data_IF_930319197927
#
_entry.id   IF_930319197927
#
_cell.length_a   1.000
_cell.length_b   1.000
_cell.length_c   1.000
_cell.angle_alpha   90.00
_cell.angle_beta   90.00
_cell.angle_gamma   90.00
#
_symmetry.space_group_name_H-M   'P 1'
#
loop_
_entity.id
_entity.type
_entity.pdbx_description
1 polymer ?
#
# COMPACT_ATOMS: atom_id res chain seq x y z
N UNK A 1 -19.61 -3.04 10.83
CA UNK A 1 -19.87 -4.27 10.17
C UNK A 1 -19.33 -4.05 8.71
N UNK A 2 -18.71 -4.97 8.01
CA UNK A 2 -18.34 -4.55 6.25
C UNK A 2 -19.58 -5.73 5.65
N UNK A 3 -20.17 -5.50 4.88
CA UNK A 3 -21.07 -6.24 4.57
C UNK A 3 -20.85 -6.41 2.62
N UNK A 4 -21.03 -7.93 2.07
CA UNK A 4 -21.04 -8.06 1.03
C UNK A 4 -19.62 -8.42 0.69
N UNK A 5 -19.15 -8.11 -0.27
CA UNK A 5 -17.71 -8.79 -1.37
C UNK A 5 -17.33 -9.27 -0.86
N UNK A 6 -17.48 -10.83 -0.21
CA UNK A 6 -16.86 -12.21 0.29
C UNK A 6 -15.82 -12.45 -0.67
N UNK A 7 -16.36 -12.33 -1.92
CA UNK A 7 -15.81 -13.13 -3.30
C UNK A 7 -14.44 -12.27 -3.54
N UNK A 8 -14.41 -10.61 -3.62
CA UNK A 8 -13.60 -10.41 -3.82
C UNK A 8 -12.52 -10.00 -2.55
N UNK A 9 -12.75 -9.69 -1.41
CA UNK A 9 -11.58 -9.89 -0.28
C UNK A 9 -11.05 -11.31 -0.66
N UNK A 10 -11.97 -12.40 -0.58
CA UNK A 10 -11.24 -13.97 -0.62
C UNK A 10 -10.05 -14.00 -1.43
N UNK A 11 -10.36 -13.24 -3.24
CA UNK A 11 -9.96 -13.71 -4.43
C UNK A 11 -8.58 -12.41 -3.94
N UNK A 12 -8.55 -11.33 -2.78
CA UNK A 12 -7.37 -10.26 -2.58
C UNK A 12 -6.35 -10.85 -1.69
N UNK A 13 -7.23 -11.73 -0.38
CA UNK A 13 -6.40 -12.48 0.17
C UNK A 13 -5.37 -13.74 -0.54
N UNK A 14 -6.19 -14.52 -1.15
CA UNK A 14 -4.99 -15.44 -1.84
C UNK A 14 -4.22 -14.99 -2.70
N UNK A 15 -4.40 -14.00 -3.14
CA UNK A 15 -2.93 -13.04 -4.04
C UNK A 15 -2.47 -12.91 -3.01
N UNK A 16 -2.22 -11.87 -2.10
CA UNK A 16 -2.32 -11.80 -0.74
C UNK A 16 -0.81 -12.90 -0.08
N UNK A 17 -1.93 -14.12 -0.22
CA UNK A 17 -1.01 -15.29 0.56
C UNK A 17 0.03 -15.81 -0.40
N UNK A 18 0.23 -15.75 -2.01
CA UNK A 18 1.02 -16.45 -2.58
C UNK A 18 2.67 -16.12 -2.51
N UNK A 19 3.22 -16.96 -2.67
CA UNK A 19 4.74 -16.97 -2.99
C UNK A 19 5.49 -16.29 -3.91
N UNK A 20 4.81 -15.32 -4.97
CA UNK A 20 5.27 -14.49 -5.88
C UNK A 20 4.86 -13.19 -5.62
N UNK A 21 5.11 -11.98 -6.62
CA UNK A 21 5.01 -11.02 -6.88
C UNK A 21 3.36 -11.05 -7.45
N UNK A 22 2.09 -10.33 -7.02
CA UNK A 22 0.92 -10.45 -7.01
C UNK A 22 0.74 -9.02 -7.47
N UNK A 23 -0.02 -8.16 -8.74
CA UNK A 23 -0.33 -6.79 -9.24
C UNK A 23 -1.90 -6.89 -9.29
N UNK A 24 -2.52 -6.59 -8.55
CA UNK A 24 -3.93 -6.59 -8.55
C UNK A 24 -4.23 -5.29 -9.25
N UNK A 25 -5.36 -5.08 -10.26
CA UNK A 25 -6.40 -3.87 -10.43
C UNK A 25 -7.48 -4.24 -10.06
N UNK A 26 -8.06 -3.07 -9.48
CA UNK A 26 -9.49 -2.94 -8.88
C UNK A 26 -10.07 -1.65 -9.41
N UNK A 27 -10.87 -2.39 -10.44
CA UNK A 27 -12.26 -1.05 -11.25
C UNK A 27 -13.37 -1.21 -11.14
N UNK A 28 -14.06 -0.27 -11.18
CA UNK A 28 -15.71 -0.77 -11.43
C UNK A 28 -16.20 1.43 -11.30
N UNK A 29 -17.27 1.33 -11.56
CA UNK A 29 -18.46 2.51 -11.28
C UNK A 29 -17.76 3.09 -9.99
N UNK A 30 -18.01 4.83 -10.31
CA UNK A 30 -17.77 5.84 -8.92
C UNK A 30 -18.57 5.56 -7.74
N UNK A 31 -18.47 5.13 -6.61
CA UNK A 31 -19.35 4.98 -5.05
C UNK A 31 -19.44 3.40 -5.04
N UNK A 32 -18.65 2.53 -5.67
CA UNK A 32 -19.23 0.85 -5.58
C UNK A 32 -18.88 0.06 -4.73
N UNK A 33 -18.01 1.13 -3.18
CA UNK A 33 -17.33 0.68 -2.54
C UNK A 33 -15.93 0.10 -2.83
N UNK A 34 -14.77 0.37 -3.28
CA UNK A 34 -14.02 -0.03 -3.82
C UNK A 34 -13.07 0.28 -2.75
N UNK A 35 -12.89 1.76 -2.56
CA UNK A 35 -12.01 2.10 -0.96
C UNK A 35 -12.49 1.37 0.04
N UNK A 36 -13.69 1.26 0.18
CA UNK A 36 -14.24 0.25 1.48
C UNK A 36 -13.63 -0.99 1.56
N UNK A 37 -13.71 -1.83 0.51
CA UNK A 37 -12.46 -2.86 -0.06
C UNK A 37 -11.55 -2.97 0.05
N UNK A 38 -11.01 -1.94 -0.12
CA UNK A 38 -9.55 -1.97 -0.20
C UNK A 38 -8.65 -2.06 1.21
N UNK A 39 -9.75 -1.10 2.18
CA UNK A 39 -9.49 -0.17 3.71
C UNK A 39 -10.14 -2.10 4.30
N UNK A 40 -10.99 -2.45 4.02
CA UNK A 40 -11.01 -3.63 4.91
C UNK A 40 -9.93 -4.61 4.93
N UNK A 41 -9.33 -4.57 3.44
CA UNK A 41 -8.86 -5.69 3.00
C UNK A 41 -7.24 -5.33 4.05
N UNK A 42 -6.83 -3.96 3.94
CA UNK A 42 -5.90 -4.20 4.63
C UNK A 42 -5.69 -3.60 6.29
N UNK A 43 -6.94 -3.58 6.69
CA UNK A 43 -7.17 -3.68 8.26
C UNK A 43 -5.63 -4.14 9.56
N UNK A 44 -5.70 -5.43 9.32
CA UNK A 44 -5.24 -6.72 9.97
C UNK A 44 -3.71 -6.86 9.14
N UNK A 45 -3.25 -5.68 8.30
CA UNK A 45 -1.87 -5.71 7.32
C UNK A 45 -0.50 -4.83 7.50
N UNK A 46 0.36 -5.12 7.74
CA UNK A 46 1.40 -4.07 7.56
C UNK A 46 1.48 -3.64 5.78
N UNK A 47 0.48 -2.17 5.64
CA UNK A 47 0.59 -1.52 4.75
C UNK A 47 0.75 -0.52 4.78
N UNK A 48 1.23 0.11 3.43
CA UNK A 48 1.60 1.59 3.08
C UNK A 48 0.35 1.70 2.04
N UNK A 49 -0.81 3.04 2.84
CA UNK A 49 -2.13 3.28 1.99
C UNK A 49 -1.31 5.07 1.20
N UNK A 50 -1.60 4.88 0.25
CA UNK A 50 -1.28 6.32 -0.91
C UNK A 50 -2.56 6.05 -1.87
N UNK A 51 -3.06 7.64 -1.25
CA UNK A 51 -4.46 8.24 -2.56
C UNK A 51 -3.42 9.35 -3.24
N UNK A 52 -3.50 8.50 -4.56
CA UNK A 52 -3.07 9.81 -5.30
C UNK A 52 -4.34 10.84 -5.43
N UNK A 53 -3.91 12.05 -5.71
CA UNK A 53 -5.04 13.42 -5.89
C UNK A 53 -4.60 13.73 -7.59
N UNK A 54 -5.76 14.42 -8.17
CA UNK A 54 -5.23 15.19 -9.00
C UNK A 54 -5.04 16.12 -9.14
N UNK A 55 -3.46 16.28 -9.39
CA UNK A 55 -2.73 16.90 -8.94
C UNK A 55 -1.03 16.95 -9.81
N UNK A 56 -0.12 17.54 -9.76
CA UNK A 56 0.93 17.37 -10.07
C UNK A 56 1.54 16.25 -10.24
N UNK A 57 3.17 15.76 -10.71
CA UNK A 57 3.92 14.59 -10.24
C UNK A 57 4.44 14.92 -8.70
N UNK A 58 4.76 16.63 -8.67
CA UNK A 58 5.39 16.30 -7.55
C UNK A 58 4.60 16.30 -6.29
N UNK A 59 3.58 16.68 -6.24
CA UNK A 59 2.30 16.80 -5.19
C UNK A 59 2.36 14.87 -4.60
N UNK A 60 2.13 14.67 -5.25
CA UNK A 60 1.85 13.05 -5.74
C UNK A 60 3.04 12.60 -5.09
N UNK A 61 4.22 12.39 -5.52
CA UNK A 61 5.44 12.12 -5.04
C UNK A 61 5.61 12.48 -2.95
N UNK A 62 5.31 13.93 -2.87
CA UNK A 62 5.08 14.62 -1.71
C UNK A 62 4.60 13.48 -0.65
N UNK A 63 3.46 13.52 -0.94
CA UNK A 63 2.08 12.46 -0.51
C UNK A 63 2.64 11.26 -0.42
N UNK A 64 3.14 10.39 -1.48
CA UNK A 64 3.75 9.23 -1.44
C UNK A 64 4.81 9.01 -0.71
N UNK A 65 5.79 10.11 -0.40
CA UNK A 65 6.85 9.76 0.54
C UNK A 65 6.25 10.23 1.91
N UNK A 66 5.49 10.70 2.29
CA UNK A 66 4.45 11.18 3.20
C UNK A 66 4.47 9.88 4.07
N UNK A 67 3.21 9.22 3.11
CA UNK A 67 2.37 7.53 3.24
C UNK A 67 3.79 6.50 3.81
N UNK A 68 4.79 6.91 3.20
CA UNK A 68 5.98 5.58 3.36
C UNK A 68 6.59 6.14 4.78
N UNK A 69 7.13 7.43 4.95
CA UNK A 69 7.69 8.13 6.20
C UNK A 69 6.42 7.78 7.39
N UNK A 70 5.55 7.96 7.27
CA UNK A 70 4.17 7.75 8.32
C UNK A 70 4.05 6.12 8.85
N UNK A 71 4.57 5.06 7.68
CA UNK A 71 4.98 3.54 7.84
C UNK A 71 6.24 3.69 9.00
N UNK A 72 7.59 4.37 8.68
CA UNK A 72 8.68 4.19 8.95
C UNK A 72 8.54 4.89 10.10
N UNK A 73 8.36 4.35 11.15
CA UNK A 73 8.28 5.56 12.29
C UNK A 73 9.79 5.69 12.80
N UNK A 74 11.03 5.32 12.45
CA UNK A 74 12.29 5.45 12.68
C UNK A 74 12.55 6.60 12.06
N UNK A 75 12.12 6.98 10.89
CA UNK A 75 12.38 8.37 9.96
C UNK A 75 11.51 9.71 10.45
N UNK A 76 12.16 10.59 9.90
CA UNK A 76 11.46 11.96 9.99
C UNK A 76 10.22 12.23 8.67
N UNK A 77 8.99 12.99 9.48
CA UNK A 77 8.19 12.68 8.51
C UNK A 77 7.79 13.78 7.42
N UNK A 78 8.98 14.51 7.56
CA UNK A 78 9.19 15.21 6.01
C UNK A 78 10.22 15.44 5.62
N UNK A 79 10.49 13.52 5.40
CA UNK A 79 11.63 13.54 4.17
C UNK A 79 10.51 13.37 3.16
N UNK A 80 10.87 13.76 1.78
CA UNK A 80 10.71 13.58 0.25
C UNK A 80 11.50 12.78 -0.67
N UNK A 81 10.87 11.66 -0.88
CA UNK A 81 11.89 11.10 -1.98
C UNK A 81 11.98 11.80 -3.39
N UNK A 82 13.35 11.75 -4.27
CA UNK A 82 13.73 12.66 -5.09
C UNK A 82 13.06 11.76 -6.31
N UNK A 83 12.32 10.67 -6.65
CA UNK A 83 11.54 10.02 -7.59
C UNK A 83 10.93 9.14 -6.51
N UNK A 84 9.45 8.87 -7.60
CA UNK A 84 8.82 7.07 -7.39
C UNK A 84 9.80 6.38 -7.17
N UNK A 85 10.56 6.40 -8.09
CA UNK A 85 11.49 5.32 -8.32
C UNK A 85 11.98 4.86 -6.82
N UNK A 86 13.18 6.16 -6.53
CA UNK A 86 13.81 6.24 -5.27
C UNK A 86 12.81 5.48 -3.77
N UNK A 87 11.61 6.49 -4.24
CA UNK A 87 10.54 5.64 -2.95
C UNK A 87 10.20 4.61 -2.70
N UNK A 88 10.15 3.92 -4.24
CA UNK A 88 10.08 2.24 -4.40
C UNK A 88 10.66 1.53 -3.98
N UNK A 89 11.98 1.76 -4.25
CA UNK A 89 13.45 1.48 -4.46
C UNK A 89 13.91 1.69 -2.58
N UNK A 90 13.53 1.88 -1.86
CA UNK A 90 13.15 2.33 -0.28
C UNK A 90 11.98 1.13 0.51
N UNK A 91 11.35 0.99 -0.34
CA UNK A 91 9.78 0.09 -0.05
C UNK A 91 10.72 -1.45 -0.25
N UNK A 92 11.36 -1.72 -1.07
CA UNK A 92 11.98 -2.96 -1.20
C UNK A 92 12.98 -3.29 -0.53
N UNK A 93 13.64 -2.29 -0.16
CA UNK A 93 14.73 -2.50 0.93
C UNK A 93 14.07 -2.85 2.31
N UNK A 94 13.12 -1.89 2.99
CA UNK A 94 12.33 -2.30 3.50
C UNK A 94 11.56 -3.67 4.09
N UNK A 95 11.13 -4.03 2.77
CA UNK A 95 10.30 -5.30 3.02
C UNK A 95 11.58 -6.66 3.17
N UNK A 96 12.61 -6.25 2.69
CA UNK A 96 13.65 -7.57 2.71
C UNK A 96 13.82 -7.29 4.08
N UNK A 97 14.35 -6.51 4.79
CA UNK A 97 14.73 -6.61 6.16
C UNK A 97 13.51 -6.86 7.33
N UNK A 98 12.05 -7.11 6.90
CA UNK A 98 11.01 -7.29 8.25
C UNK A 98 10.85 -9.29 7.50
N UNK A 99 10.98 -9.30 6.30
CA UNK A 99 10.99 -10.91 6.09
C UNK A 99 12.36 -11.59 6.78
N UNK A 100 13.46 -11.27 6.78
CA UNK A 100 14.57 -11.35 7.19
C UNK A 100 14.44 -11.62 8.83
N UNK A 101 13.69 -10.83 9.45
CA UNK A 101 13.67 -10.74 11.15
C UNK A 101 12.51 -11.82 11.35
N UNK A 102 11.49 -12.28 10.12
CA UNK A 102 10.71 -13.18 10.65
C UNK A 102 11.02 -14.72 10.39
N UNK A 103 12.49 -14.85 9.80
CA UNK A 103 12.95 -15.83 9.17
C UNK A 103 14.06 -16.82 10.20
N UNK A 104 14.09 -16.19 11.51
CA UNK A 104 14.83 -16.38 12.68
C UNK A 104 13.56 -16.56 14.04
#
# INVERSE_FOLDING_TARGET
MFIGRKRELHSLKRLYQSDKFEFTVIYGRRRVGKTALISEFIKDKNAIYFMGVESNEKQNLENFSKSIMEYDTDMPSDLVFPSFQVALEYIFKMAKKRTDYFSN
#
